data_IF_584370896522
#
_entry.id   IF_584370896522
#
_cell.length_a   1.000
_cell.length_b   1.000
_cell.length_c   1.000
_cell.angle_alpha   90.00
_cell.angle_beta   90.00
_cell.angle_gamma   90.00
#
_symmetry.space_group_name_H-M   'P 1'
#
loop_
_entity.id
_entity.type
_entity.pdbx_description
1 polymer ?
#
# COMPACT_ATOMS: atom_id res chain seq x y z
N UNK A 1 -3.06 9.81 -7.42
CA UNK A 1 -3.46 9.94 -5.46
C UNK A 1 -3.25 11.32 -4.97
N UNK A 2 -4.34 12.03 -4.27
CA UNK A 2 -4.38 13.66 -3.51
C UNK A 2 -3.36 13.44 -2.18
N UNK A 3 -3.29 12.21 -2.07
CA UNK A 3 -2.08 12.49 -0.50
C UNK A 3 -0.41 12.22 -0.91
N UNK A 4 0.14 11.96 -2.23
CA UNK A 4 1.27 12.07 -2.66
C UNK A 4 1.37 13.52 -2.99
N UNK A 5 0.36 14.48 -3.37
CA UNK A 5 0.36 15.39 -3.59
C UNK A 5 0.97 16.14 -2.51
N UNK A 6 0.74 15.79 -1.24
CA UNK A 6 0.50 16.99 0.04
C UNK A 6 1.78 16.66 0.79
N UNK A 7 2.65 15.85 0.44
CA UNK A 7 4.08 15.69 1.17
C UNK A 7 5.36 16.11 0.12
N UNK A 8 5.44 16.66 1.47
CA UNK A 8 6.70 17.44 0.91
C UNK A 8 8.51 16.15 0.19
N UNK A 9 8.74 16.24 -0.50
CA UNK A 9 9.99 15.51 -0.17
C UNK A 9 10.77 14.93 1.15
N UNK A 10 10.93 13.63 0.50
CA UNK A 10 11.10 12.68 1.98
C UNK A 10 10.35 12.31 2.64
N UNK A 11 9.05 12.53 2.87
CA UNK A 11 7.88 12.89 3.59
C UNK A 11 7.20 11.20 3.12
N UNK A 12 6.88 10.52 4.31
CA UNK A 12 5.88 9.23 4.00
C UNK A 12 4.53 8.85 4.09
N UNK A 13 3.93 8.36 2.97
CA UNK A 13 2.62 7.92 3.12
C UNK A 13 2.52 6.52 3.80
N UNK A 14 1.56 6.35 5.03
CA UNK A 14 1.00 5.18 5.08
C UNK A 14 0.03 4.96 4.36
N UNK A 15 -0.49 4.13 3.59
CA UNK A 15 -1.51 3.70 2.34
C UNK A 15 -1.53 2.34 3.15
N UNK A 16 -3.62 1.78 3.05
CA UNK A 16 -4.10 0.56 3.20
C UNK A 16 -5.32 0.70 2.77
N UNK A 17 -5.56 -0.58 1.89
CA UNK A 17 -6.65 -1.32 1.57
C UNK A 17 -7.44 -2.35 2.40
N UNK A 18 -8.33 -2.63 2.93
CA UNK A 18 -8.80 -3.99 3.60
C UNK A 18 -10.33 -4.45 2.54
N UNK A 19 -9.90 -4.00 0.83
CA UNK A 19 -10.70 -5.04 0.24
C UNK A 19 -10.32 -6.07 -0.22
N UNK A 20 -11.25 -7.27 -0.37
CA UNK A 20 -10.98 -8.58 -0.73
C UNK A 20 -10.72 -8.63 -2.33
N UNK A 21 -11.41 -7.89 -3.09
CA UNK A 21 -11.52 -7.58 -4.43
C UNK A 21 -9.65 -7.14 -5.11
N UNK A 22 -9.02 -6.24 -4.33
CA UNK A 22 -7.93 -5.87 -3.88
C UNK A 22 -6.91 -7.16 -3.48
N UNK A 23 -5.52 -7.04 -4.96
CA UNK A 23 -4.92 -7.75 -4.12
C UNK A 23 -3.68 -7.38 -4.21
N UNK A 24 -2.59 -7.29 -3.15
CA UNK A 24 -1.47 -6.72 -2.94
C UNK A 24 -0.65 -6.18 -4.09
N UNK A 25 -0.68 -6.84 -5.58
CA UNK A 25 0.02 -6.30 -6.04
C UNK A 25 -0.18 -5.35 -7.18
N UNK A 26 -2.02 -5.49 -6.99
CA UNK A 26 -2.74 -4.40 -7.63
C UNK A 26 -3.16 -2.88 -7.01
N UNK A 27 -2.99 -3.70 -5.42
CA UNK A 27 -2.72 -2.21 -4.51
C UNK A 27 -1.47 -1.34 -4.83
N UNK A 28 -0.30 -2.17 -5.11
CA UNK A 28 0.96 -1.44 -5.35
C UNK A 28 1.26 -0.60 -6.51
N UNK A 29 0.66 -1.65 -7.96
CA UNK A 29 -0.06 -0.86 -8.83
C UNK A 29 -0.29 0.61 -9.02
N UNK A 30 -1.70 0.72 -8.45
CA UNK A 30 -2.87 1.96 -7.91
C UNK A 30 -1.86 2.81 -7.50
N UNK A 31 -0.70 2.40 -6.41
CA UNK A 31 0.21 3.45 -5.95
C UNK A 31 1.19 4.27 -6.40
N UNK A 32 1.74 3.12 -7.71
CA UNK A 32 3.08 3.22 -8.55
C UNK A 32 1.81 4.64 -9.54
N UNK A 33 1.11 4.00 -10.29
CA UNK A 33 0.66 5.08 -11.20
C UNK A 33 0.07 6.02 -10.66
N UNK A 34 -0.68 5.99 -9.45
CA UNK A 34 -1.12 7.87 -8.02
C UNK A 34 0.42 8.24 -8.29
N UNK A 35 1.73 7.76 -8.15
CA UNK A 35 2.82 8.94 -8.20
C UNK A 35 3.00 8.68 -9.44
N UNK A 36 3.02 8.38 -10.31
CA UNK A 36 2.90 9.06 -12.20
C UNK A 36 2.06 10.25 -12.16
N UNK A 37 0.92 9.61 -11.65
CA UNK A 37 0.05 10.91 -11.82
C UNK A 37 0.53 11.82 -10.89
N UNK A 38 0.91 12.15 -9.97
CA UNK A 38 1.47 13.21 -9.20
C UNK A 38 2.73 13.64 -9.63
N UNK A 39 3.73 13.52 -10.50
CA UNK A 39 5.04 13.97 -10.80
C UNK A 39 5.73 13.19 -10.08
N UNK A 40 5.77 12.77 -9.09
CA UNK A 40 6.44 12.40 -8.15
C UNK A 40 7.21 10.81 -8.10
N UNK A 41 8.64 10.65 -7.59
CA UNK A 41 9.05 9.08 -7.16
C UNK A 41 8.44 8.57 -5.83
N UNK A 42 8.26 7.59 -5.60
CA UNK A 42 7.57 7.14 -4.32
C UNK A 42 8.80 5.98 -4.22
N UNK A 43 9.47 5.06 -3.14
CA UNK A 43 10.21 4.19 -2.76
C UNK A 43 9.17 3.51 -1.60
N UNK A 44 8.39 2.25 -2.17
CA UNK A 44 8.46 1.46 -0.62
C UNK A 44 9.42 1.11 0.14
N UNK A 45 9.32 1.53 1.32
CA UNK A 45 9.87 1.03 2.19
C UNK A 45 9.51 -0.13 3.36
N UNK A 46 7.93 0.16 3.51
CA UNK A 46 7.81 -1.08 4.44
C UNK A 46 6.37 -1.50 3.78
N UNK A 47 6.53 -2.61 4.26
CA UNK A 47 4.65 -3.60 3.51
C UNK A 47 4.14 -4.53 4.73
N UNK A 48 3.22 -3.95 5.35
CA UNK A 48 1.93 -4.01 6.25
C UNK A 48 1.46 -5.24 6.22
N UNK A 49 0.71 -6.14 6.94
CA UNK A 49 -0.52 -6.97 6.76
C UNK A 49 -0.94 -7.03 8.29
N UNK A 50 -1.97 -7.52 8.37
CA UNK A 50 -2.98 -7.79 9.26
C UNK A 50 -1.96 -8.51 10.38
N UNK A 51 -2.66 -8.33 11.54
CA UNK A 51 -2.17 -8.50 12.86
C UNK A 51 -2.09 -9.86 13.01
N UNK A 52 -1.25 -10.55 13.98
CA UNK A 52 -1.11 -12.05 14.52
C UNK A 52 -2.31 -12.38 14.91
N UNK A 53 -2.88 -11.85 15.09
CA UNK A 53 -4.06 -12.37 16.29
C UNK A 53 -5.81 -12.14 15.16
N UNK A 54 -5.11 -11.91 13.43
CA UNK A 54 -5.63 -12.15 12.60
C UNK A 54 -5.58 -12.73 11.32
N UNK A 55 -4.68 -14.60 12.09
CA UNK A 55 -4.08 -15.57 10.87
C UNK A 55 -5.13 -15.55 9.82
N UNK A 56 -4.17 -15.85 8.71
CA UNK A 56 -4.70 -16.42 7.47
C UNK A 56 -4.21 -18.21 7.21
N UNK A 57 -5.18 -18.75 7.09
CA UNK A 57 -5.41 -20.56 7.31
C UNK A 57 -4.20 -20.75 5.79
N UNK A 58 -3.36 -21.54 5.64
CA UNK A 58 -2.62 -21.57 4.28
C UNK A 58 -3.45 -22.39 3.05
N UNK A 59 -4.74 -23.05 3.77
CA UNK A 59 -5.77 -23.23 2.67
C UNK A 59 -7.01 -22.37 2.31
N UNK A 60 -7.01 -20.97 3.10
CA UNK A 60 -7.59 -20.13 2.26
C UNK A 60 -7.08 -18.76 2.25
N UNK A 61 -6.10 -18.75 1.75
CA UNK A 61 -5.28 -17.26 1.16
C UNK A 61 -6.23 -16.16 1.53
N UNK A 62 -7.88 -15.94 0.36
CA UNK A 62 -8.39 -15.04 0.47
C UNK A 62 -8.44 -14.26 1.70
N UNK A 63 -8.23 -15.32 3.04
CA UNK A 63 -8.63 -14.39 4.17
C UNK A 63 -7.05 -13.19 4.75
N UNK A 64 -6.14 -13.19 3.75
CA UNK A 64 -5.55 -12.35 3.77
C UNK A 64 -6.00 -10.87 3.09
N UNK A 65 -7.14 -10.30 3.85
CA UNK A 65 -7.79 -8.91 3.74
C UNK A 65 -7.04 -7.24 3.36
N UNK A 66 -6.20 -7.19 4.47
CA UNK A 66 -5.39 -6.25 4.81
C UNK A 66 -4.05 -6.28 4.19
N UNK A 67 -4.25 -4.81 3.33
CA UNK A 67 -2.47 -4.63 2.80
C UNK A 67 -2.36 -2.99 2.95
N UNK A 68 -1.11 -3.26 3.32
CA UNK A 68 -0.30 -1.61 3.90
C UNK A 68 0.39 -1.37 2.79
N UNK A 69 1.18 -0.11 2.79
CA UNK A 69 2.16 0.33 2.47
C UNK A 69 3.03 1.19 3.12
N UNK A 70 4.27 1.66 3.17
CA UNK A 70 4.65 2.82 3.51
C UNK A 70 5.47 3.23 2.64
N UNK A 71 5.06 4.44 1.96
CA UNK A 71 6.01 5.22 0.93
C UNK A 71 6.58 6.14 0.93
N UNK A 72 8.22 6.37 0.88
CA UNK A 72 8.98 7.55 0.86
C UNK A 72 8.61 8.30 -0.23
N UNK A 73 8.26 9.54 -0.27
CA UNK A 73 8.37 10.48 -1.53
C UNK A 73 9.97 10.90 -1.69
N UNK A 74 9.56 10.60 -3.06
CA UNK A 74 11.49 11.65 -3.36
C UNK A 74 11.39 12.63 -4.20
#
# INVERSE_FOLDING_TARGET
MLAIQLLNPGGVLLTFSCSGLMTTDLFQKIIADAAIDAGRDVQFIEQFRQAADHPVIATYPEGLYLKGFACRVM
#
